data_IF_526923048599
#
_entry.id   IF_526923048599
#
_cell.length_a   1.000
_cell.length_b   1.000
_cell.length_c   1.000
_cell.angle_alpha   90.00
_cell.angle_beta   90.00
_cell.angle_gamma   90.00
#
_symmetry.space_group_name_H-M   'P 1'
#
loop_
_entity.id
_entity.type
_entity.pdbx_description
1 polymer ?
#
# COMPACT_ATOMS: atom_id res chain seq x y z
N UNK A 1 25.92 12.26 -0.80
CA UNK A 1 25.69 11.18 -2.32
C UNK A 1 24.78 10.33 -2.38
N UNK A 2 24.53 9.35 -3.40
CA UNK A 2 23.39 8.25 -3.41
C UNK A 2 24.67 7.04 -3.01
N UNK A 3 24.63 6.06 -2.24
CA UNK A 3 25.15 5.10 -2.46
C UNK A 3 25.45 4.18 -3.49
N UNK A 4 23.91 3.93 -4.40
CA UNK A 4 23.44 3.59 -5.16
C UNK A 4 22.89 4.02 -6.24
N UNK A 5 22.44 3.94 -7.26
CA UNK A 5 21.55 4.21 -8.24
C UNK A 5 20.99 2.95 -9.49
N UNK A 6 19.74 2.85 -9.26
CA UNK A 6 18.84 1.68 -9.66
C UNK A 6 18.22 1.96 -10.85
N UNK A 7 18.56 1.66 -11.68
CA UNK A 7 17.74 1.94 -12.81
C UNK A 7 16.87 0.63 -13.23
N UNK A 8 15.53 0.69 -13.29
CA UNK A 8 14.41 -0.43 -13.39
C UNK A 8 13.47 0.31 -14.73
N UNK A 9 13.08 -0.57 -15.81
CA UNK A 9 12.39 -0.47 -16.42
C UNK A 9 11.19 -1.12 -16.31
N UNK A 10 9.61 -0.29 -16.66
CA UNK A 10 8.52 -1.26 -16.31
C UNK A 10 7.53 -0.75 -17.33
N UNK A 11 6.77 -1.49 -17.96
CA UNK A 11 5.71 -0.44 -18.61
C UNK A 11 5.70 0.43 -19.60
N UNK A 12 7.11 0.31 -20.36
CA UNK A 12 7.47 1.39 -20.99
C UNK A 12 8.12 2.61 -20.14
N UNK A 13 8.52 2.63 -19.16
CA UNK A 13 8.29 3.67 -18.51
C UNK A 13 10.09 3.08 -17.84
N UNK A 14 11.05 4.32 -17.34
CA UNK A 14 11.85 4.27 -16.38
C UNK A 14 11.92 4.34 -15.01
N UNK A 15 11.69 3.88 -14.13
CA UNK A 15 12.03 4.55 -12.69
C UNK A 15 13.78 4.50 -11.98
N UNK A 16 13.97 5.79 -11.48
CA UNK A 16 15.18 5.61 -10.63
C UNK A 16 15.20 5.65 -9.43
N UNK A 17 15.69 4.80 -8.86
CA UNK A 17 15.61 4.47 -7.09
C UNK A 17 17.44 5.20 -7.13
N UNK A 18 17.32 5.99 -6.08
CA UNK A 18 18.36 6.04 -4.90
C UNK A 18 18.38 5.29 -3.78
N UNK A 19 19.64 4.97 -3.45
CA UNK A 19 20.31 4.59 -2.08
C UNK A 19 20.83 5.67 -1.41
N UNK A 20 20.21 6.08 -0.25
CA UNK A 20 21.23 7.03 0.67
C UNK A 20 21.47 6.08 1.20
N UNK A 21 22.68 6.83 2.47
CA UNK A 21 22.82 6.15 4.31
C UNK A 21 21.53 7.18 5.03
N UNK A 22 20.79 6.19 5.78
CA UNK A 22 20.26 6.78 6.58
C UNK A 22 20.76 7.08 7.99
N UNK A 23 20.80 8.02 8.57
CA UNK A 23 22.14 8.15 9.46
C UNK A 23 20.72 8.40 10.86
N UNK A 24 19.48 7.52 10.82
CA UNK A 24 18.58 7.36 11.76
C UNK A 24 19.48 6.48 12.96
N UNK A 25 19.85 7.63 14.44
CA UNK A 25 20.11 6.39 15.48
C UNK A 25 19.11 5.61 16.00
N UNK A 26 19.39 4.79 15.67
CA UNK A 26 18.24 3.35 16.08
C UNK A 26 18.58 2.67 17.55
N UNK A 27 19.67 3.58 18.09
CA UNK A 27 19.79 3.67 19.56
C UNK A 27 18.91 3.69 20.41
N UNK A 28 17.56 4.48 20.27
CA UNK A 28 16.74 5.03 20.92
C UNK A 28 15.56 4.21 20.32
N UNK A 29 15.38 3.24 19.53
CA UNK A 29 14.75 2.24 19.77
C UNK A 29 14.71 1.34 21.17
N UNK A 30 13.40 1.21 21.14
CA UNK A 30 13.40 -0.20 22.62
C UNK A 30 13.18 -1.30 21.99
N UNK A 31 14.29 -2.33 22.76
CA UNK A 31 14.04 -3.58 22.18
C UNK A 31 12.55 -4.12 22.87
N UNK A 32 12.42 -5.53 21.90
CA UNK A 32 11.20 -5.91 22.24
C UNK A 32 11.03 -6.30 23.43
N UNK A 33 12.01 -6.91 24.08
CA UNK A 33 12.19 -7.54 25.30
C UNK A 33 11.30 -5.83 26.37
N UNK A 34 12.09 -4.98 26.16
CA UNK A 34 11.75 -3.78 26.83
C UNK A 34 10.37 -3.19 26.73
N UNK A 35 10.22 -3.63 25.36
CA UNK A 35 8.70 -3.11 25.32
C UNK A 35 7.74 -3.90 25.87
N UNK A 36 7.67 -5.06 25.95
CA UNK A 36 7.14 -6.06 26.63
C UNK A 36 6.93 -5.99 27.94
N UNK A 37 8.44 -5.66 28.97
CA UNK A 37 8.51 -5.44 30.31
C UNK A 37 7.89 -3.79 30.41
N UNK A 38 7.68 -3.01 29.44
CA UNK A 38 7.27 -1.58 30.00
C UNK A 38 5.45 -2.15 30.11
N UNK A 39 4.95 -2.92 28.96
CA UNK A 39 3.44 -2.84 29.41
C UNK A 39 3.39 -3.68 30.29
N UNK A 40 3.98 -4.93 30.67
CA UNK A 40 3.73 -5.53 31.64
C UNK A 40 3.55 -4.67 33.12
N UNK A 41 4.40 -3.22 33.03
CA UNK A 41 4.16 -2.35 34.42
C UNK A 41 2.89 -1.47 34.30
N UNK A 42 1.98 -1.35 33.15
CA UNK A 42 1.14 -0.91 33.14
C UNK A 42 -0.17 -1.42 33.87
N UNK A 43 -1.35 -0.53 34.10
CA UNK A 43 -2.65 -0.83 34.18
C UNK A 43 -3.87 -0.95 33.44
N UNK A 44 -4.34 -1.81 33.50
CA UNK A 44 -5.36 -2.27 32.37
C UNK A 44 -6.16 -1.09 31.76
N UNK A 45 -6.14 -0.03 32.32
CA UNK A 45 -7.30 1.61 31.85
C UNK A 45 -5.98 2.03 30.68
N UNK A 46 -4.50 2.50 31.24
CA UNK A 46 -3.43 3.05 30.18
C UNK A 46 -2.97 1.62 29.45
N UNK A 47 -3.11 0.33 29.06
CA UNK A 47 -3.04 -0.43 28.33
C UNK A 47 -4.31 -0.36 27.07
N UNK A 48 -5.72 -0.15 27.55
CA UNK A 48 -6.64 0.46 26.47
C UNK A 48 -6.52 1.34 25.62
N UNK A 49 -5.81 2.83 26.05
CA UNK A 49 -5.57 3.93 25.62
C UNK A 49 -4.07 3.40 24.73
N UNK A 50 -3.51 2.54 24.67
CA UNK A 50 -2.21 2.09 24.41
C UNK A 50 -2.28 1.21 22.88
N UNK A 51 -3.04 0.39 23.36
CA UNK A 51 -3.28 -0.54 22.04
C UNK A 51 -4.38 -0.37 21.48
N UNK A 52 -4.60 -1.01 20.54
CA UNK A 52 -5.27 -0.83 19.25
C UNK A 52 -5.64 -2.23 18.23
N UNK A 53 -6.83 -2.76 18.49
CA UNK A 53 -6.78 -3.81 17.84
C UNK A 53 -7.21 -3.62 16.39
N UNK A 54 -7.13 -4.21 15.27
CA UNK A 54 -6.83 -4.06 13.43
C UNK A 54 -7.41 -5.30 13.29
N UNK A 55 -8.76 -5.23 12.89
CA UNK A 55 -9.20 -6.23 11.81
C UNK A 55 -9.24 -6.13 10.69
N UNK A 56 -8.52 -6.98 9.59
CA UNK A 56 -8.82 -6.75 8.16
C UNK A 56 -9.73 -7.15 7.33
N UNK A 57 -10.35 -6.64 6.76
CA UNK A 57 -11.67 -7.24 6.16
C UNK A 57 -11.66 -6.96 4.68
N UNK A 58 -12.57 -7.63 4.14
CA UNK A 58 -12.76 -7.74 2.32
C UNK A 58 -14.01 -6.07 2.09
N UNK A 59 -14.53 -5.83 2.73
CA UNK A 59 -15.47 -4.55 2.56
C UNK A 59 -14.71 -3.22 3.15
N UNK A 60 -14.66 -3.76 4.36
CA UNK A 60 -13.41 -1.86 4.82
C UNK A 60 -11.77 -3.10 5.01
N UNK A 61 -11.24 -1.95 4.38
CA UNK A 61 -9.82 -2.99 4.18
C UNK A 61 -8.87 -2.79 5.69
N UNK A 62 -9.28 -2.25 6.75
CA UNK A 62 -8.96 -2.09 7.68
C UNK A 62 -9.57 -1.69 8.95
N UNK A 63 -10.14 -2.29 10.09
CA UNK A 63 -11.25 -1.81 10.93
C UNK A 63 -10.59 -2.22 11.93
N UNK A 64 -10.54 -0.57 12.78
CA UNK A 64 -10.05 -0.73 14.07
C UNK A 64 -10.78 -0.58 15.34
N UNK A 65 -10.91 -0.61 16.76
CA UNK A 65 -11.78 -0.10 17.62
C UNK A 65 -12.03 1.23 18.12
N UNK A 66 -11.70 2.18 17.31
CA UNK A 66 -11.84 3.26 17.02
C UNK A 66 -12.28 3.93 15.64
N UNK A 67 -12.04 3.41 14.84
CA UNK A 67 -12.36 3.78 13.77
C UNK A 67 -12.37 2.65 12.35
N UNK A 68 -12.88 3.36 11.10
CA UNK A 68 -12.46 1.91 10.03
C UNK A 68 -12.02 3.03 9.02
N UNK A 69 -10.75 2.41 8.74
CA UNK A 69 -10.07 2.62 7.34
C UNK A 69 -10.72 2.12 5.78
N UNK A 70 -11.16 2.77 5.16
CA UNK A 70 -11.92 2.70 3.57
C UNK A 70 -11.29 3.57 2.81
N UNK A 71 -11.54 3.27 1.41
CA UNK A 71 -11.14 3.76 0.35
C UNK A 71 -12.11 4.95 0.30
N UNK A 72 -12.08 6.27 -0.21
CA UNK A 72 -12.57 7.27 -0.52
C UNK A 72 -13.47 7.03 -1.63
N UNK A 73 -14.49 7.79 -1.82
CA UNK A 73 -15.68 7.60 -2.84
C UNK A 73 -14.93 7.75 -4.08
N UNK A 74 -14.17 8.50 -4.55
CA UNK A 74 -13.30 9.08 -5.65
C UNK A 74 -12.43 7.85 -5.52
N UNK A 75 -11.74 7.26 -5.13
CA UNK A 75 -10.48 6.44 -5.07
C UNK A 75 -11.61 5.29 -5.60
N UNK A 76 -12.72 4.62 -5.01
CA UNK A 76 -13.43 3.76 -5.74
C UNK A 76 -14.29 3.77 -6.86
N UNK A 77 -14.60 4.86 -7.38
CA UNK A 77 -15.05 5.30 -8.79
C UNK A 77 -13.60 5.25 -9.53
N UNK A 78 -12.04 5.27 -9.37
CA UNK A 78 -11.49 5.69 -10.25
C UNK A 78 -11.09 4.21 -10.32
N UNK A 79 -11.18 3.64 -9.32
CA UNK A 79 -10.58 1.56 -9.46
C UNK A 79 -11.75 0.84 -10.36
N UNK A 80 -13.03 1.30 -9.95
CA UNK A 80 -14.42 0.93 -10.80
C UNK A 80 -14.17 1.42 -12.28
N UNK A 81 -13.64 2.34 -12.69
CA UNK A 81 -13.52 2.95 -13.85
C UNK A 81 -12.16 2.26 -14.87
N UNK A 82 -11.18 2.18 -14.08
CA UNK A 82 -10.02 1.28 -14.78
C UNK A 82 -10.09 -0.37 -15.02
N UNK A 83 -11.20 -0.96 -13.76
CA UNK A 83 -11.21 -1.96 -13.97
C UNK A 83 -12.76 -2.37 -15.23
N UNK A 84 -13.45 -1.37 -15.56
CA UNK A 84 -14.58 -1.33 -16.93
C UNK A 84 -13.66 -1.20 -18.29
N UNK A 85 -12.57 -0.09 -17.69
CA UNK A 85 -11.47 0.04 -19.12
C UNK A 85 -10.55 -1.59 -19.42
N UNK A 86 -10.37 -2.02 -18.35
CA UNK A 86 -9.12 -3.46 -18.32
C UNK A 86 -10.36 -4.56 -18.76
N UNK A 87 -11.36 -4.60 -18.42
CA UNK A 87 -12.16 -5.61 -19.12
C UNK A 87 -12.89 -5.47 -20.84
N UNK A 88 -12.93 -4.22 -21.18
CA UNK A 88 -13.28 -3.45 -22.66
C UNK A 88 -11.43 -4.15 -23.22
N UNK A 89 -10.59 -3.96 -22.83
CA UNK A 89 -9.33 -3.84 -23.72
C UNK A 89 -8.98 -5.41 -23.85
N UNK A 90 -9.19 -5.75 -22.51
CA UNK A 90 -8.79 -7.21 -22.84
C UNK A 90 -9.91 -8.10 -23.57
N UNK A 91 -10.93 -7.70 -23.92
CA UNK A 91 -12.35 -8.72 -24.74
C UNK A 91 -11.26 -7.93 -26.56
N UNK A 92 -11.16 -6.64 -26.20
CA UNK A 92 -10.48 -5.89 -27.59
C UNK A 92 -9.42 -6.96 -28.25
N UNK A 93 -8.06 -6.99 -26.97
CA UNK A 93 -7.08 -7.88 -27.37
C UNK A 93 -7.13 -9.33 -28.07
N UNK A 94 -8.29 -10.05 -27.22
CA UNK A 94 -8.57 -11.36 -27.66
C UNK A 94 -9.13 -11.64 -29.40
N UNK A 95 -9.66 -10.28 -29.91
CA UNK A 95 -10.19 -10.47 -30.98
C UNK A 95 -8.57 -9.93 -32.17
N UNK A 96 -8.03 -9.81 -31.25
CA UNK A 96 -6.56 -8.95 -32.26
C UNK A 96 -5.54 -10.05 -32.72
N UNK A 97 -5.20 -9.73 -34.39
CA UNK A 97 -4.48 -10.69 -34.40
C UNK A 97 -2.88 -11.10 -33.53
N UNK A 98 -2.67 -11.95 -33.53
CA UNK A 98 -1.40 -12.29 -32.76
C UNK A 98 -0.03 -11.90 -33.40
N UNK A 99 0.93 -10.40 -32.35
CA UNK A 99 2.17 -10.35 -33.20
C UNK A 99 1.91 -8.92 -33.48
N UNK A 100 0.74 -8.41 -33.77
CA UNK A 100 0.44 -6.98 -34.44
C UNK A 100 0.74 -6.13 -33.18
N UNK A 101 1.45 -4.62 -33.81
CA UNK A 101 1.43 -3.59 -33.16
C UNK A 101 0.35 -3.12 -31.91
N UNK A 102 -0.73 -3.07 -32.91
CA UNK A 102 -2.25 -2.57 -31.92
C UNK A 102 -2.50 -3.72 -30.88
N UNK A 103 -2.07 -5.14 -31.55
CA UNK A 103 -2.37 -5.72 -29.88
C UNK A 103 -1.40 -5.52 -28.65
N UNK A 104 0.39 -5.22 -28.91
CA UNK A 104 1.03 -4.59 -28.07
C UNK A 104 0.91 -3.62 -27.23
N UNK A 105 0.26 -2.61 -28.20
CA UNK A 105 -0.37 -1.42 -27.77
C UNK A 105 -1.41 -0.86 -26.63
N UNK A 106 -2.17 -2.63 -26.71
CA UNK A 106 -3.61 -3.05 -25.80
C UNK A 106 -2.85 -3.73 -24.61
N UNK A 107 -1.91 -4.49 -24.76
CA UNK A 107 -1.27 -4.97 -23.68
C UNK A 107 -0.62 -4.14 -23.05
N UNK A 108 0.04 -2.95 -23.39
CA UNK A 108 0.66 -2.04 -22.14
C UNK A 108 -0.59 -0.82 -21.96
N UNK A 109 -1.77 -0.98 -22.67
CA UNK A 109 -2.87 -0.25 -22.01
C UNK A 109 -3.50 -1.05 -20.60
N UNK A 110 -3.64 -2.12 -20.74
CA UNK A 110 -4.07 -2.99 -20.01
C UNK A 110 -3.14 -3.30 -18.75
N UNK A 111 -1.57 -2.98 -18.67
CA UNK A 111 -0.73 -3.18 -17.99
C UNK A 111 -1.14 -1.61 -16.86
N UNK A 112 -0.84 -0.46 -17.68
CA UNK A 112 -1.50 0.68 -17.24
C UNK A 112 -2.44 1.31 -16.19
N UNK A 113 -2.79 0.42 -16.85
CA UNK A 113 -5.03 0.26 -16.06
C UNK A 113 -4.89 -0.24 -14.65
N UNK A 114 -3.82 -1.54 -14.96
CA UNK A 114 -3.90 -2.68 -13.37
C UNK A 114 -2.44 -1.36 -12.38
N UNK A 115 -1.39 -0.69 -12.94
CA UNK A 115 -0.56 -0.11 -12.46
C UNK A 115 -1.01 0.76 -11.81
N UNK A 116 -2.88 1.83 -12.46
CA UNK A 116 -2.99 2.58 -11.89
C UNK A 116 -3.85 2.26 -10.50
N UNK A 117 -4.57 1.31 -10.82
CA UNK A 117 -5.18 0.65 -9.61
C UNK A 117 -4.67 0.10 -8.63
N UNK A 118 -3.08 -0.65 -8.89
CA UNK A 118 -2.70 -0.99 -7.56
C UNK A 118 -2.36 0.42 -7.18
N UNK A 119 -1.34 1.32 -7.80
CA UNK A 119 -1.32 2.67 -7.24
C UNK A 119 -1.94 3.36 -6.12
N UNK A 120 -2.92 3.29 -6.24
CA UNK A 120 -4.33 3.62 -5.35
C UNK A 120 -3.86 3.28 -3.89
N UNK A 121 -4.62 1.36 -4.04
CA UNK A 121 -4.05 0.98 -3.52
C UNK A 121 -3.03 0.79 -2.42
N UNK A 122 -2.03 1.10 -3.04
CA UNK A 122 -0.38 1.23 -2.15
C UNK A 122 -0.77 2.63 -1.39
N UNK A 123 -0.82 3.71 -2.16
CA UNK A 123 -1.14 4.67 -1.44
C UNK A 123 -2.17 5.09 -0.29
N UNK A 124 -3.41 4.03 -0.54
CA UNK A 124 -4.23 3.98 0.80
C UNK A 124 -3.32 2.81 1.68
N UNK A 125 -2.89 2.31 1.26
CA UNK A 125 -2.34 1.00 2.52
C UNK A 125 -0.88 1.94 2.97
N UNK A 126 -0.39 2.60 2.34
CA UNK A 126 0.84 3.75 2.83
C UNK A 126 -0.12 4.60 3.82
N UNK A 127 -0.67 5.15 3.63
CA UNK A 127 -2.28 6.03 4.24
C UNK A 127 -2.40 6.10 5.75
N UNK A 128 -3.28 4.32 5.97
CA UNK A 128 -3.59 3.70 6.80
C UNK A 128 -2.60 3.31 7.49
N UNK A 129 -1.21 2.52 7.21
CA UNK A 129 -0.46 1.84 7.45
C UNK A 129 0.29 3.12 8.88
N UNK A 130 0.32 4.46 8.02
CA UNK A 130 1.33 5.69 8.51
C UNK A 130 0.27 6.15 9.82
N UNK A 131 -1.33 6.44 9.62
CA UNK A 131 -2.45 6.51 10.60
C UNK A 131 -2.13 5.33 11.55
N UNK A 132 -2.46 3.77 11.11
CA UNK A 132 -2.29 3.26 12.84
C UNK A 132 -0.82 3.26 13.63
N UNK A 133 0.74 3.44 12.76
CA UNK A 133 0.83 3.26 13.67
C UNK A 133 1.39 4.93 14.69
N UNK A 134 0.67 5.78 14.26
CA UNK A 134 0.64 7.10 14.95
C UNK A 134 -0.88 6.72 15.76
N UNK A 135 -1.63 6.45 15.60
CA UNK A 135 -2.68 6.13 16.91
C UNK A 135 -2.67 5.00 17.73
N UNK A 136 -1.34 4.40 17.86
CA UNK A 136 -1.52 3.33 19.19
C UNK A 136 -0.15 2.68 18.85
N UNK A 137 0.61 2.77 20.19
CA UNK A 137 1.96 2.18 20.79
C UNK A 137 1.90 0.90 20.57
N UNK A 138 0.73 0.10 20.53
CA UNK A 138 0.86 -1.59 20.05
C UNK A 138 -0.10 -1.78 19.15
N UNK A 139 -0.05 -2.30 18.13
CA UNK A 139 -1.31 -2.85 17.07
C UNK A 139 -1.88 -4.18 17.14
N UNK A 140 -2.39 -4.47 17.32
CA UNK A 140 -2.74 -6.33 17.65
C UNK A 140 -3.86 -6.39 16.36
N UNK A 141 -3.44 -7.86 15.47
CA UNK A 141 -4.26 -8.01 13.72
C UNK A 141 -4.68 -9.64 14.27
#
# INVERSE_FOLDING_TARGET
>A
MPKSIRIKKKNARYWLSFCYEDHLDDSKSLTQEQHLERLRTKTAEELESLVEAVDCGIHIPAQTTRQGYDFTAEQKRSMKREEKKKKRLQRALTRGKKGSRRREKKKWRIARSCEKSANIRKDFHHKTSKALVESAEVLVF
#
